data_IF_953654446950
#
_entry.id   IF_953654446950
#
_cell.length_a   1.000
_cell.length_b   1.000
_cell.length_c   1.000
_cell.angle_alpha   90.00
_cell.angle_beta   90.00
_cell.angle_gamma   90.00
#
_symmetry.space_group_name_H-M   'P 1'
#
loop_
_entity.id
_entity.type
_entity.pdbx_description
1 polymer ?
#
# COMPACT_ATOMS: atom_id res chain seq x y z
N UNK A 1 -7.10 21.08 -10.08
CA UNK A 1 -6.89 20.02 -11.08
C UNK A 1 -5.49 20.91 -11.61
N UNK A 2 -4.29 20.76 -11.98
CA UNK A 2 -3.45 21.14 -12.98
C UNK A 2 -3.46 20.08 -14.27
N UNK A 3 -3.79 20.25 -15.31
CA UNK A 3 -3.36 18.87 -16.39
C UNK A 3 -2.02 19.13 -16.76
N UNK A 4 -0.90 17.96 -16.39
CA UNK A 4 -0.31 17.35 -16.71
C UNK A 4 1.02 16.49 -16.55
N UNK A 5 1.90 16.50 -16.94
CA UNK A 5 2.40 14.79 -17.50
C UNK A 5 2.35 14.31 -15.76
N UNK A 6 2.06 13.27 -16.05
CA UNK A 6 2.24 12.11 -14.98
C UNK A 6 3.71 12.05 -13.95
N UNK A 7 2.96 12.28 -13.27
CA UNK A 7 4.33 11.98 -12.05
C UNK A 7 5.30 11.03 -12.22
N UNK A 8 6.22 11.06 -10.98
CA UNK A 8 7.51 9.72 -11.41
C UNK A 8 7.01 8.19 -10.37
N UNK A 9 6.04 8.49 -9.27
CA UNK A 9 5.81 8.00 -8.42
C UNK A 9 4.86 6.74 -8.62
N UNK A 10 4.67 5.84 -7.23
CA UNK A 10 4.00 4.81 -7.39
C UNK A 10 2.37 4.75 -7.10
N UNK A 11 2.51 6.42 -6.09
CA UNK A 11 0.67 6.36 -6.20
C UNK A 11 -0.29 6.66 -7.02
N UNK A 12 0.26 7.89 -7.85
CA UNK A 12 -0.06 7.85 -9.11
C UNK A 12 0.55 8.70 -10.37
N UNK A 13 1.78 8.45 -10.37
CA UNK A 13 2.60 8.49 -11.23
C UNK A 13 2.96 7.31 -12.24
N UNK A 14 4.00 7.30 -13.05
CA UNK A 14 4.76 6.47 -13.98
C UNK A 14 5.18 4.68 -13.83
N UNK A 15 5.70 5.14 -12.20
CA UNK A 15 6.16 3.77 -11.65
C UNK A 15 4.92 2.74 -11.17
N UNK A 16 4.08 3.85 -10.92
CA UNK A 16 2.98 2.51 -10.61
C UNK A 16 2.43 1.87 -11.78
N UNK A 17 1.86 3.06 -13.16
CA UNK A 17 1.45 2.38 -14.10
C UNK A 17 2.54 1.48 -14.96
N UNK A 18 3.89 1.54 -15.18
CA UNK A 18 4.86 0.64 -15.17
C UNK A 18 4.72 -0.69 -14.50
N UNK A 19 4.65 -1.01 -13.00
CA UNK A 19 4.38 -1.88 -12.21
C UNK A 19 3.57 -2.80 -12.41
N UNK A 20 2.04 -1.94 -13.18
CA UNK A 20 0.83 -3.27 -13.32
C UNK A 20 1.25 -3.92 -14.78
N UNK A 21 1.76 -3.20 -15.81
CA UNK A 21 2.12 -3.46 -17.36
C UNK A 21 3.31 -4.55 -16.80
N UNK A 22 3.82 -4.68 -16.02
CA UNK A 22 5.03 -5.75 -15.47
C UNK A 22 4.19 -6.62 -14.98
N UNK A 23 3.32 -6.64 -14.18
CA UNK A 23 2.53 -7.74 -13.72
C UNK A 23 1.96 -8.41 -14.77
N UNK A 24 1.24 -7.09 -16.29
CA UNK A 24 -0.01 -7.77 -16.82
C UNK A 24 1.18 -8.56 -17.76
N UNK A 25 2.44 -8.44 -17.90
CA UNK A 25 3.99 -8.94 -19.21
C UNK A 25 3.90 -10.07 -18.33
N UNK A 26 3.78 -10.46 -17.08
CA UNK A 26 4.50 -11.42 -16.25
C UNK A 26 3.59 -12.71 -16.37
N UNK A 27 1.92 -11.91 -16.46
CA UNK A 27 0.54 -12.85 -16.28
C UNK A 27 0.57 -13.66 -17.78
N UNK A 28 0.69 -12.69 -18.79
CA UNK A 28 0.07 -12.94 -19.99
C UNK A 28 1.21 -13.32 -21.08
N UNK A 29 2.56 -13.33 -20.59
CA UNK A 29 3.65 -13.62 -21.41
C UNK A 29 4.00 -12.49 -22.78
N UNK A 30 3.30 -12.00 -23.26
CA UNK A 30 2.93 -10.78 -24.09
C UNK A 30 4.25 -9.77 -24.15
N UNK A 31 5.25 -9.65 -24.74
CA UNK A 31 6.19 -8.33 -24.89
C UNK A 31 6.07 -7.21 -25.09
N UNK A 32 4.94 -7.37 -25.40
CA UNK A 32 4.16 -5.74 -25.82
C UNK A 32 4.00 -4.99 -24.42
N UNK A 33 3.40 -5.69 -23.55
CA UNK A 33 3.49 -4.91 -22.07
C UNK A 33 4.70 -4.83 -21.36
N UNK A 34 5.67 -5.83 -21.25
CA UNK A 34 6.81 -5.98 -21.00
C UNK A 34 7.49 -4.23 -21.47
N UNK A 35 8.07 -4.60 -22.60
CA UNK A 35 8.32 -3.17 -23.61
C UNK A 35 7.64 -1.58 -23.27
N UNK A 36 6.37 -1.59 -23.04
CA UNK A 36 5.52 -0.52 -22.35
C UNK A 36 5.89 -0.74 -20.68
N UNK A 37 5.92 -0.91 -19.94
CA UNK A 37 6.31 -1.66 -18.33
C UNK A 37 8.02 -0.87 -18.46
N UNK A 38 8.93 -1.43 -19.13
CA UNK A 38 10.63 -0.92 -19.27
C UNK A 38 10.42 0.65 -19.40
N UNK A 39 9.91 0.70 -20.90
CA UNK A 39 9.86 2.40 -21.14
C UNK A 39 9.20 2.90 -19.86
N UNK A 40 7.88 2.70 -19.55
CA UNK A 40 7.77 3.40 -18.12
C UNK A 40 8.41 3.62 -16.86
N UNK A 41 9.58 2.73 -16.72
CA UNK A 41 10.71 3.10 -15.63
C UNK A 41 11.47 3.98 -16.28
N UNK A 42 11.83 4.08 -17.67
CA UNK A 42 12.86 5.39 -18.44
C UNK A 42 12.64 6.22 -17.74
N UNK A 43 13.89 7.02 -16.49
CA UNK A 43 13.96 8.34 -15.57
C UNK A 43 13.89 9.62 -16.99
N UNK A 44 12.79 10.36 -16.49
CA UNK A 44 12.89 11.39 -17.44
C UNK A 44 14.21 11.92 -16.87
N UNK A 45 15.13 12.31 -17.98
CA UNK A 45 16.56 13.41 -17.20
C UNK A 45 16.24 14.15 -16.75
N UNK A 46 15.20 15.57 -17.23
CA UNK A 46 14.44 16.82 -17.10
C UNK A 46 14.30 16.43 -15.56
N UNK A 47 13.27 15.73 -15.07
CA UNK A 47 12.86 15.54 -13.66
C UNK A 47 13.96 15.15 -12.16
N UNK A 48 15.31 15.11 -12.72
CA UNK A 48 16.13 14.58 -11.89
C UNK A 48 16.61 15.72 -11.12
N UNK A 49 15.60 14.94 -9.55
CA UNK A 49 15.76 16.32 -8.46
C UNK A 49 14.73 16.21 -7.42
N UNK A 50 13.26 15.50 -7.47
CA UNK A 50 12.32 15.29 -6.79
C UNK A 50 12.59 13.65 -6.27
N UNK A 51 13.05 13.51 -5.47
CA UNK A 51 13.86 12.42 -4.05
C UNK A 51 11.99 12.25 -3.62
N UNK A 52 11.24 13.10 -3.75
CA UNK A 52 10.09 12.84 -3.53
C UNK A 52 8.84 11.18 -3.34
N UNK A 53 8.87 11.21 -2.57
CA UNK A 53 8.22 9.49 -2.55
C UNK A 53 9.11 8.61 -3.42
N UNK A 54 10.43 8.36 -3.23
CA UNK A 54 11.79 7.34 -3.76
C UNK A 54 11.32 6.26 -3.28
N UNK A 55 10.52 6.22 -1.85
CA UNK A 55 10.39 4.81 -1.44
C UNK A 55 9.38 3.72 -2.44
N UNK A 56 8.24 4.66 -2.94
CA UNK A 56 7.53 3.93 -3.68
C UNK A 56 7.68 3.45 -4.78
N UNK A 57 8.52 4.23 -5.40
CA UNK A 57 9.73 4.28 -6.79
C UNK A 57 10.56 2.99 -6.78
N UNK A 58 11.29 2.43 -5.62
CA UNK A 58 12.38 1.62 -5.46
C UNK A 58 11.26 0.58 -4.98
N UNK A 59 10.63 0.42 -4.44
CA UNK A 59 9.15 -0.75 -4.51
C UNK A 59 8.80 -1.50 -5.97
N UNK A 60 8.34 0.12 -6.56
CA UNK A 60 7.94 -0.45 -8.02
C UNK A 60 9.23 -0.89 -9.15
N UNK A 61 9.78 -0.50 -8.69
CA UNK A 61 11.08 -1.01 -9.38
C UNK A 61 11.64 -2.07 -9.02
N UNK A 62 11.89 -2.97 -8.18
CA UNK A 62 12.06 -4.14 -7.62
C UNK A 62 11.10 -5.17 -7.59
N UNK A 63 9.96 -4.63 -7.33
CA UNK A 63 8.58 -5.66 -8.20
C UNK A 63 8.76 -6.12 -9.11
N UNK A 64 8.67 -4.92 -10.31
CA UNK A 64 9.12 -5.44 -11.73
C UNK A 64 10.04 -5.71 -12.26
N UNK A 65 11.55 -5.84 -11.26
CA UNK A 65 12.81 -6.80 -11.69
C UNK A 65 12.38 -7.81 -11.56
N UNK A 66 11.67 -8.33 -10.39
CA UNK A 66 11.23 -9.89 -10.02
C UNK A 66 10.47 -10.51 -11.13
N UNK A 67 9.53 -9.93 -11.20
CA UNK A 67 7.90 -10.21 -12.48
C UNK A 67 8.76 -10.24 -14.07
N UNK A 68 9.33 -9.63 -14.21
CA UNK A 68 10.35 -9.34 -15.50
C UNK A 68 11.79 -10.01 -15.76
N UNK A 69 12.31 -10.02 -14.55
CA UNK A 69 13.52 -10.87 -14.61
C UNK A 69 14.84 -10.04 -15.10
N UNK A 70 14.51 -8.52 -14.90
CA UNK A 70 15.25 -7.50 -15.48
C UNK A 70 16.32 -7.05 -14.46
N UNK A 71 17.27 -7.66 -14.35
CA UNK A 71 18.50 -7.07 -13.61
C UNK A 71 18.78 -5.28 -13.53
N UNK A 72 18.40 -4.57 -14.64
CA UNK A 72 18.71 -3.51 -14.92
C UNK A 72 17.74 -2.11 -14.01
N UNK A 73 16.47 -2.94 -13.62
CA UNK A 73 15.36 -1.78 -13.14
C UNK A 73 15.64 -2.70 -11.32
N UNK A 74 16.52 -3.58 -11.22
CA UNK A 74 17.03 -3.76 -9.75
C UNK A 74 18.10 -3.00 -9.71
N UNK A 75 19.24 -2.65 -10.54
CA UNK A 75 19.99 -1.77 -10.28
C UNK A 75 19.80 -0.19 -10.04
N UNK A 76 18.34 0.49 -10.84
CA UNK A 76 17.54 1.65 -11.13
C UNK A 76 17.36 1.42 -9.30
N UNK A 77 16.50 0.43 -9.05
CA UNK A 77 16.06 0.61 -7.45
C UNK A 77 17.02 1.17 -6.66
N UNK A 78 18.53 -0.16 -6.06
CA UNK A 78 19.91 0.95 -5.47
C UNK A 78 20.10 1.73 -6.13
N UNK A 79 20.45 2.18 -6.73
CA UNK A 79 21.08 3.22 -7.37
C UNK A 79 20.04 4.55 -6.55
N UNK A 80 18.52 4.73 -6.87
CA UNK A 80 17.61 5.52 -6.19
C UNK A 80 17.85 5.94 -4.89
N UNK A 81 17.53 4.92 -3.82
CA UNK A 81 17.88 4.10 -2.82
C UNK A 81 19.25 5.23 -2.25
N UNK A 82 20.13 4.40 -3.04
CA UNK A 82 21.35 5.50 -2.90
C UNK A 82 21.50 6.80 -2.49
N UNK A 83 21.06 7.55 -3.77
CA UNK A 83 20.95 8.94 -4.09
C UNK A 83 19.99 9.64 -3.15
N UNK A 84 18.66 9.63 -2.71
CA UNK A 84 18.18 9.24 -1.58
C UNK A 84 18.35 9.73 0.12
N UNK A 85 19.86 8.96 0.15
CA UNK A 85 20.35 9.21 1.41
C UNK A 85 20.95 10.42 1.81
N UNK A 86 21.63 10.98 0.38
CA UNK A 86 22.10 12.23 0.46
C UNK A 86 21.09 13.96 0.47
N UNK A 87 19.28 13.14 0.78
CA UNK A 87 19.05 14.90 0.48
C UNK A 87 17.92 14.85 1.68
N UNK A 88 17.73 15.58 2.44
CA UNK A 88 17.32 15.83 3.24
C UNK A 88 15.78 15.52 3.32
N UNK A 89 15.18 14.87 4.25
CA UNK A 89 13.89 14.73 4.40
C UNK A 89 13.12 16.04 4.44
N UNK A 90 11.73 15.29 3.73
CA UNK A 90 10.60 16.88 3.58
C UNK A 90 9.87 16.98 4.79
N UNK A 91 9.71 18.12 5.06
CA UNK A 91 8.78 18.63 6.23
C UNK A 91 6.99 18.18 5.39
N UNK A 92 6.46 16.84 5.91
CA UNK A 92 5.45 16.33 5.96
C UNK A 92 4.70 16.45 6.55
N UNK A 93 3.02 16.49 7.38
CA UNK A 93 2.31 16.91 8.05
C UNK A 93 2.77 15.45 8.93
N UNK A 94 2.66 14.20 8.51
CA UNK A 94 2.32 12.17 8.73
C UNK A 94 4.39 12.02 8.34
N UNK A 95 5.39 12.53 9.00
CA UNK A 95 6.60 11.96 8.29
C UNK A 95 6.45 10.39 8.66
N UNK A 96 6.19 10.11 9.56
CA UNK A 96 5.99 8.56 10.19
C UNK A 96 5.16 7.63 9.21
N UNK A 97 4.97 7.87 8.45
CA UNK A 97 3.92 6.80 7.53
C UNK A 97 4.12 6.26 6.76
N UNK A 98 3.75 5.27 5.82
CA UNK A 98 3.71 4.34 4.88
C UNK A 98 3.66 5.57 3.47
N UNK A 99 3.27 6.29 2.82
CA UNK A 99 2.60 7.02 1.75
C UNK A 99 3.98 7.57 1.62
N UNK A 100 4.30 8.86 2.16
CA UNK A 100 5.14 9.90 2.39
C UNK A 100 5.97 9.90 3.18
N UNK A 101 6.29 8.99 4.49
CA UNK A 101 6.84 9.02 5.00
C UNK A 101 7.56 7.62 5.55
N UNK A 102 8.82 8.03 6.40
CA UNK A 102 9.84 6.81 7.02
C UNK A 102 9.51 5.48 7.27
N UNK A 103 8.14 5.28 7.38
CA UNK A 103 7.45 3.61 7.37
C UNK A 103 7.68 3.57 6.05
N UNK A 104 7.37 4.02 4.68
CA UNK A 104 7.63 3.76 3.53
C UNK A 104 9.27 3.56 3.37
N UNK A 105 10.00 4.03 3.62
CA UNK A 105 11.44 4.21 3.08
C UNK A 105 11.70 2.90 3.67
N UNK A 106 11.38 2.24 5.14
CA UNK A 106 11.77 1.12 5.44
C UNK A 106 11.43 0.00 4.67
N UNK A 107 10.41 0.21 4.26
CA UNK A 107 9.17 -1.31 3.69
C UNK A 107 10.44 -1.59 2.22
N UNK A 108 10.56 -0.22 2.04
CA UNK A 108 11.17 -0.31 0.36
C UNK A 108 12.77 -0.34 0.43
N UNK A 109 13.64 -0.28 1.77
CA UNK A 109 14.82 -0.64 2.02
C UNK A 109 14.66 -2.21 2.17
N UNK A 110 13.52 -2.84 2.85
CA UNK A 110 13.17 -4.01 3.72
C UNK A 110 13.38 -5.14 2.26
N UNK A 111 12.30 -4.51 1.23
CA UNK A 111 12.24 -5.01 -0.14
C UNK A 111 13.61 -5.58 -0.82
N UNK A 112 14.69 -3.69 -0.93
CA UNK A 112 16.07 -4.48 -1.49
C UNK A 112 16.72 -5.18 -0.74
N UNK A 113 16.70 -5.24 0.86
CA UNK A 113 17.20 -5.90 1.40
C UNK A 113 17.36 -7.83 1.22
N UNK A 114 15.81 -8.01 1.01
CA UNK A 114 15.53 -9.12 0.52
C UNK A 114 15.52 -9.71 -0.87
N UNK A 115 16.01 -8.73 -1.62
CA UNK A 115 15.98 -9.46 -3.05
C UNK A 115 17.85 -9.32 -3.49
N UNK A 116 18.30 -8.26 -2.63
CA UNK A 116 19.97 -8.58 -3.00
C UNK A 116 20.75 -9.26 -1.95
N UNK A 117 20.09 -9.61 -0.51
CA UNK A 117 20.90 -9.71 0.28
C UNK A 117 21.67 -8.99 0.99
N UNK A 118 21.93 -7.75 0.51
CA UNK A 118 22.80 -6.63 1.05
C UNK A 118 22.14 -6.13 2.69
N UNK A 119 23.03 -6.70 3.30
CA UNK A 119 22.79 -5.60 4.74
C UNK A 119 23.46 -4.30 4.49
N UNK A 120 23.87 -3.35 3.74
CA UNK A 120 23.77 -2.55 3.78
C UNK A 120 22.13 -1.68 4.08
N UNK A 121 21.37 -2.19 3.79
CA UNK A 121 19.94 -1.79 3.12
C UNK A 121 19.66 -2.20 4.97
N UNK A 122 19.21 -3.30 4.50
CA UNK A 122 19.03 -3.81 6.32
C UNK A 122 19.53 -2.75 7.53
N UNK A 123 20.39 -2.33 7.55
CA UNK A 123 21.30 -1.30 8.62
C UNK A 123 20.64 -0.03 8.76
N UNK A 124 20.54 0.57 7.64
CA UNK A 124 19.73 1.91 7.01
C UNK A 124 18.10 1.18 7.52
N UNK A 125 17.13 0.40 6.65
CA UNK A 125 16.04 0.12 7.63
C UNK A 125 15.92 0.47 8.57
N UNK A 126 16.84 -0.61 9.90
CA UNK A 126 16.82 -0.60 11.24
C UNK A 126 17.28 1.04 11.75
N UNK A 127 18.04 1.86 11.62
CA UNK A 127 18.02 3.23 11.58
C UNK A 127 16.94 4.37 11.79
N UNK A 128 16.70 4.10 10.11
CA UNK A 128 15.19 4.53 10.70
C UNK A 128 13.89 4.30 11.49
N UNK A 129 13.88 2.82 11.72
CA UNK A 129 13.55 2.09 12.65
C UNK A 129 13.35 2.87 13.92
N UNK A 130 14.59 2.62 14.32
CA UNK A 130 15.04 3.76 15.75
C UNK A 130 14.59 4.83 15.85
N UNK A 131 14.42 6.11 14.48
CA UNK A 131 14.07 6.89 14.15
C UNK A 131 12.67 7.06 14.43
N UNK A 132 11.48 5.99 14.06
CA UNK A 132 10.08 6.42 14.24
C UNK A 132 10.01 5.55 15.82
N UNK A 133 10.64 4.79 16.51
CA UNK A 133 10.65 4.48 17.94
C UNK A 133 10.71 5.73 18.58
N UNK A 134 11.88 6.55 18.44
CA UNK A 134 12.70 7.76 19.11
C UNK A 134 11.14 8.66 18.82
N UNK A 135 10.05 8.34 18.08
CA UNK A 135 9.03 9.62 17.82
C UNK A 135 8.11 9.31 18.42
N UNK A 136 7.86 7.97 18.90
CA UNK A 136 6.70 7.73 19.45
C UNK A 136 5.45 8.34 20.15
N UNK A 137 5.90 9.31 20.87
CA UNK A 137 4.34 10.44 21.10
C UNK A 137 4.08 11.08 20.11
N UNK A 138 4.64 10.92 18.99
CA UNK A 138 4.15 11.78 17.80
C UNK A 138 2.83 10.98 16.76
N UNK A 139 3.08 9.63 17.24
CA UNK A 139 2.09 9.29 16.06
C UNK A 139 1.37 7.94 17.16
N UNK A 140 1.42 8.14 18.64
CA UNK A 140 0.54 7.62 19.88
C UNK A 140 0.02 7.80 20.42
N UNK A 141 0.27 9.31 20.85
CA UNK A 141 -0.20 10.23 22.10
C UNK A 141 -0.61 12.11 21.32
N UNK A 142 0.03 12.48 20.13
CA UNK A 142 -0.56 13.32 19.85
C UNK A 142 -1.66 14.00 19.21
N UNK A 143 -2.06 15.18 19.34
CA UNK A 143 -3.55 15.38 18.98
C UNK A 143 -3.64 15.19 17.29
N UNK A 144 -2.74 15.12 16.69
CA UNK A 144 -2.36 15.02 15.20
C UNK A 144 -1.78 13.60 15.02
N UNK A 145 -2.03 12.31 15.72
CA UNK A 145 -1.67 11.24 16.06
C UNK A 145 -3.09 10.42 15.20
N UNK A 146 -2.72 9.61 13.97
CA UNK A 146 -3.71 9.07 12.88
C UNK A 146 -3.47 7.47 13.26
N UNK A 147 -4.76 7.01 12.92
CA UNK A 147 -4.97 5.72 12.76
C UNK A 147 -4.66 5.54 11.19
N UNK A 148 -5.28 3.97 10.88
CA UNK A 148 -5.01 3.77 9.36
C UNK A 148 -3.70 3.38 9.25
N UNK A 149 -3.41 3.10 7.52
CA UNK A 149 -2.42 2.13 6.74
C UNK A 149 -1.27 3.51 6.27
N UNK A 150 -1.76 4.26 5.53
CA UNK A 150 -1.24 5.31 4.59
C UNK A 150 -0.35 5.95 5.55
N UNK A 151 -1.29 6.86 6.42
CA UNK A 151 -0.09 7.33 7.30
C UNK A 151 0.10 7.52 8.66
N UNK A 152 -0.63 6.51 9.29
CA UNK A 152 -1.52 6.23 10.62
C UNK A 152 -0.55 5.05 11.20
N UNK A 153 -1.01 4.41 12.75
CA UNK A 153 -0.45 3.40 13.31
C UNK A 153 -0.72 2.07 12.54
N UNK A 154 -1.41 1.80 12.08
CA UNK A 154 -1.28 0.76 11.38
C UNK A 154 -0.07 0.10 10.54
N UNK A 155 -0.26 1.40 9.23
CA UNK A 155 0.94 0.89 8.97
C UNK A 155 2.53 1.44 9.36
N UNK A 156 2.19 2.32 10.49
CA UNK A 156 3.63 1.78 11.50
C UNK A 156 4.02 0.40 12.29
N UNK A 157 2.62 -0.44 12.46
CA UNK A 157 2.90 -1.51 13.63
C UNK A 157 3.67 -2.06 12.42
N UNK A 158 2.94 -2.37 11.52
CA UNK A 158 3.05 -3.49 10.15
C UNK A 158 4.85 -2.98 9.85
N UNK A 159 5.05 -1.80 9.79
CA UNK A 159 6.37 -1.77 9.40
C UNK A 159 7.33 -2.24 10.50
N UNK A 160 7.31 -1.87 11.80
CA UNK A 160 7.83 -2.36 12.76
C UNK A 160 7.81 -3.54 13.05
N UNK A 161 6.81 -4.45 12.67
CA UNK A 161 6.91 -5.47 12.85
C UNK A 161 7.68 -6.63 12.00
N UNK A 162 7.94 -6.07 10.38
CA UNK A 162 8.76 -6.53 9.12
C UNK A 162 10.05 -6.00 10.32
N UNK A 163 10.33 -5.01 10.46
CA UNK A 163 12.04 -4.79 11.01
C UNK A 163 12.36 -5.66 12.25
N UNK A 164 11.12 -6.15 13.39
CA UNK A 164 11.45 -7.17 14.06
C UNK A 164 11.51 -8.45 13.62
N UNK A 165 11.19 -8.90 12.09
CA UNK A 165 11.58 -10.22 11.54
C UNK A 165 12.78 -10.32 11.12
N UNK A 166 12.80 -9.18 10.45
CA UNK A 166 14.34 -9.01 9.89
C UNK A 166 15.49 -8.80 10.30
N UNK A 167 15.37 -8.49 11.49
CA UNK A 167 16.55 -8.23 12.53
C UNK A 167 16.44 -8.97 13.64
N UNK A 168 15.51 -9.81 13.96
CA UNK A 168 15.52 -10.42 15.35
C UNK A 168 15.33 -9.20 16.60
N UNK A 169 15.33 -8.06 16.23
CA UNK A 169 15.44 -7.32 17.46
C UNK A 169 14.20 -6.85 18.23
N UNK A 170 13.77 -7.33 19.15
CA UNK A 170 12.66 -7.18 20.13
C UNK A 170 12.53 -5.65 20.26
N UNK A 171 12.73 -4.20 20.34
CA UNK A 171 12.45 -3.22 20.43
C UNK A 171 11.33 -2.74 19.54
N UNK A 172 11.84 -3.32 18.15
CA UNK A 172 10.78 -3.16 16.97
C UNK A 172 9.42 -3.82 17.72
N UNK A 173 9.54 -5.06 17.79
CA UNK A 173 7.95 -5.45 18.21
C UNK A 173 7.42 -4.92 19.36
N UNK A 174 8.01 -4.48 19.96
CA UNK A 174 7.10 -3.77 21.61
C UNK A 174 6.98 -2.14 20.91
N UNK A 175 7.82 -2.05 19.60
CA UNK A 175 7.25 -0.46 19.05
C UNK A 175 5.84 -0.84 18.11
N UNK A 176 5.65 -2.15 17.74
CA UNK A 176 4.67 -2.18 17.10
C UNK A 176 3.05 -2.66 17.69
N UNK A 177 3.78 -3.29 19.15
CA UNK A 177 2.45 -3.63 19.86
C UNK A 177 1.91 -2.08 20.51
N UNK A 178 2.85 -0.87 20.98
CA UNK A 178 2.48 -0.01 21.38
C UNK A 178 1.62 0.92 20.01
N UNK A 179 2.07 0.91 18.56
CA UNK A 179 0.97 1.37 17.69
C UNK A 179 -0.09 0.57 17.58
N UNK A 180 -0.64 -0.91 17.82
CA UNK A 180 -1.52 -1.79 18.06
C UNK A 180 -1.76 -0.82 19.01
N UNK A 181 -1.80 -1.06 20.26
CA UNK A 181 -2.74 -0.33 21.28
C UNK A 181 -3.49 1.19 20.37
N UNK A 182 -2.63 1.78 20.14
CA UNK A 182 -3.00 3.45 19.82
C UNK A 182 -3.80 3.16 18.94
N UNK A 183 -4.12 2.69 17.41
CA UNK A 183 -5.08 1.53 16.58
C UNK A 183 -6.23 1.23 17.48
N UNK A 184 -6.12 0.29 18.60
CA UNK A 184 -7.17 0.07 18.96
C UNK A 184 -8.07 0.70 19.87
N UNK A 185 -7.42 2.00 20.69
CA UNK A 185 -8.14 3.38 21.02
C UNK A 185 -9.23 3.78 19.83
N UNK A 186 -8.69 3.69 18.94
CA UNK A 186 -10.09 4.84 17.82
C UNK A 186 -10.75 3.84 17.47
N UNK A 187 -11.34 2.85 17.99
CA UNK A 187 -12.43 1.95 17.69
C UNK A 187 -13.40 2.35 18.42
N UNK A 188 -14.51 2.20 18.09
CA UNK A 188 -15.77 2.65 18.49
C UNK A 188 -17.55 1.96 17.68
N UNK A 189 -17.87 1.30 19.37
CA UNK A 189 -18.82 0.37 19.00
C UNK A 189 -20.43 1.26 19.91
N UNK A 190 -21.41 1.37 19.28
CA UNK A 190 -21.44 1.64 17.80
C UNK A 190 -20.68 2.84 16.93
N UNK A 191 -20.08 2.71 16.34
CA UNK A 191 -20.90 2.04 14.82
C UNK A 191 -19.80 0.87 14.38
N UNK A 192 -18.91 0.03 15.38
CA UNK A 192 -17.98 -1.28 15.50
C UNK A 192 -17.22 -0.89 14.19
N UNK A 193 -16.21 0.50 13.57
CA UNK A 193 -15.74 0.87 13.32
C UNK A 193 -14.53 1.52 13.74
N UNK A 194 -13.60 2.07 12.90
CA UNK A 194 -12.38 2.70 14.07
C UNK A 194 -12.26 4.34 13.22
N UNK A 195 -12.50 5.77 14.51
CA UNK A 195 -12.87 6.78 14.15
C UNK A 195 -11.34 7.16 13.17
N UNK A 196 -11.34 8.35 12.09
CA UNK A 196 -10.57 8.97 11.36
C UNK A 196 -10.53 10.14 12.22
N UNK A 197 -9.64 11.02 12.64
CA UNK A 197 -9.79 12.59 13.61
C UNK A 197 -9.35 13.26 12.75
N UNK A 198 -8.79 13.18 11.50
CA UNK A 198 -8.49 14.61 10.09
C UNK A 198 -8.87 15.42 10.59
N UNK A 199 -10.40 15.27 10.74
CA UNK A 199 -12.08 16.81 10.99
C UNK A 199 -11.93 16.13 12.31
N UNK A 200 -12.69 17.88 12.02
CA UNK A 200 -13.71 18.09 13.59
C UNK A 200 -14.34 17.30 14.39
N UNK A 201 -15.49 16.66 13.21
CA UNK A 201 -16.26 15.67 13.51
C UNK A 201 -15.53 14.04 13.11
N UNK A 202 -15.27 13.23 13.87
CA UNK A 202 -14.88 11.61 13.38
C UNK A 202 -15.53 11.14 12.61
N UNK A 203 -15.42 10.35 11.43
CA UNK A 203 -15.38 9.41 10.65
C UNK A 203 -15.23 7.95 10.18
N UNK A 204 -16.11 7.59 10.36
CA UNK A 204 -15.37 5.95 9.73
C UNK A 204 -15.61 5.55 8.57
N UNK A 205 -14.25 5.04 8.10
CA UNK A 205 -14.17 4.76 6.63
C UNK A 205 -13.78 3.32 6.75
N UNK A 206 -14.13 3.20 5.18
CA UNK A 206 -13.61 1.38 5.03
C UNK A 206 -12.22 1.54 3.97
N UNK A 207 -12.09 2.68 3.85
CA UNK A 207 -10.58 2.48 3.02
C UNK A 207 -9.33 2.03 2.97
N UNK A 208 -8.57 1.87 1.91
CA UNK A 208 -6.88 1.40 2.72
C UNK A 208 -6.35 2.38 3.30
N UNK A 209 -6.61 3.51 2.81
CA UNK A 209 -5.08 4.63 3.73
C UNK A 209 -5.74 4.82 4.69
N UNK A 210 -7.20 5.16 5.25
CA UNK A 210 -7.20 5.63 6.88
C UNK A 210 -8.87 4.94 7.29
N UNK A 211 -9.02 3.63 7.11
CA UNK A 211 -9.88 2.80 7.28
C UNK A 211 -9.84 1.19 7.24
N UNK A 212 -11.10 0.41 7.94
CA UNK A 212 -10.92 -0.87 7.75
C UNK A 212 -10.19 -1.82 6.88
N UNK A 213 -10.58 -1.29 5.64
CA UNK A 213 -9.31 -1.84 5.10
C UNK A 213 -8.13 -2.20 5.18
N UNK A 214 -7.53 -0.93 5.40
CA UNK A 214 -5.91 -0.63 5.78
C UNK A 214 -5.56 -1.22 6.96
N UNK A 215 -6.50 -1.37 7.89
CA UNK A 215 -6.61 -1.77 9.20
C UNK A 215 -6.51 -3.35 9.04
N UNK A 216 -7.29 -3.60 8.82
CA UNK A 216 -7.58 -5.27 8.14
C UNK A 216 -6.23 -5.91 7.99
N UNK A 217 -5.74 -5.45 6.77
CA UNK A 217 -4.64 -5.34 6.15
C UNK A 217 -3.51 -5.99 6.73
N UNK A 218 -3.47 -4.53 8.09
CA UNK A 218 -2.01 -4.82 8.46
C UNK A 218 -1.96 -5.59 9.60
N UNK A 219 -3.15 -5.58 10.46
CA UNK A 219 -3.52 -6.80 11.48
C UNK A 219 -3.46 -8.31 11.17
N UNK A 220 -4.21 -8.62 9.69
CA UNK A 220 -3.90 -10.03 9.45
C UNK A 220 -2.30 -10.60 8.83
N UNK A 221 -1.61 -9.51 8.32
CA UNK A 221 -0.64 -10.01 8.48
C UNK A 221 0.25 -9.77 9.96
N UNK A 222 -0.30 -9.42 10.64
CA UNK A 222 0.32 -8.97 12.52
C UNK A 222 -0.36 -10.35 12.92
N UNK A 223 -1.06 -10.95 12.67
CA UNK A 223 -1.59 -12.32 13.79
C UNK A 223 -0.92 -12.81 14.05
N UNK A 224 0.49 -13.82 13.53
CA UNK A 224 1.09 -14.09 14.48
C UNK A 224 1.92 -14.06 15.30
N UNK A 225 2.56 -12.94 15.35
CA UNK A 225 3.12 -12.04 16.46
C UNK A 225 1.93 -11.83 17.57
N UNK A 226 1.14 -11.10 17.30
CA UNK A 226 -0.27 -10.47 18.05
C UNK A 226 -1.91 -11.48 17.72
N UNK A 227 -1.98 -12.66 18.64
CA UNK A 227 -2.82 -13.24 18.05
C UNK A 227 -3.72 -12.42 18.48
N UNK A 228 -4.48 -11.66 19.74
CA UNK A 228 -5.15 -10.54 19.82
C UNK A 228 -5.41 -9.81 18.36
N UNK A 229 -4.77 -9.86 17.80
CA UNK A 229 -5.42 -8.89 16.41
C UNK A 229 -6.49 -9.96 15.15
N UNK A 230 -6.58 -11.08 15.83
CA UNK A 230 -7.97 -12.08 15.13
C UNK A 230 -9.17 -11.10 15.03
N UNK A 231 -9.59 -10.64 16.15
CA UNK A 231 -11.03 -10.15 16.77
C UNK A 231 -11.08 -8.71 15.67
N UNK A 232 -9.92 -7.95 15.21
CA UNK A 232 -10.04 -6.99 15.03
C UNK A 232 -9.99 -7.10 13.63
N UNK A 233 -9.59 -7.95 12.48
CA UNK A 233 -9.45 -8.07 11.48
C UNK A 233 -11.09 -8.96 10.70
N UNK A 234 -11.24 -9.61 11.80
CA UNK A 234 -12.76 -10.21 11.72
C UNK A 234 -13.60 -9.28 11.45
N UNK A 235 -13.62 -8.27 12.33
CA UNK A 235 -14.84 -6.84 12.41
C UNK A 235 -13.97 -5.60 11.04
N UNK A 236 -12.71 -5.88 10.53
CA UNK A 236 -12.45 -5.33 9.74
C UNK A 236 -13.56 -5.81 8.42
N UNK A 237 -12.66 -7.17 7.96
CA UNK A 237 -13.45 -8.28 7.14
C UNK A 237 -15.14 -8.21 7.13
N UNK A 238 -15.36 -8.11 7.66
CA UNK A 238 -17.19 -7.48 8.47
C UNK A 238 -18.00 -6.13 7.92
N UNK A 239 -16.74 -5.65 7.79
CA UNK A 239 -16.83 -4.17 7.26
C UNK A 239 -17.07 -4.23 5.37
N UNK A 240 -15.60 -5.10 5.07
CA UNK A 240 -15.79 -4.78 3.90
C UNK A 240 -16.77 -5.50 3.43
N UNK A 241 -17.01 -6.60 3.68
CA UNK A 241 -18.80 -7.26 3.47
C UNK A 241 -19.84 -6.81 3.21
N UNK A 242 -19.75 -6.10 4.16
CA UNK A 242 -21.34 -5.24 4.21
C UNK A 242 -21.57 -4.65 3.05
N UNK A 243 -22.95 -4.55 2.56
CA UNK A 243 -23.69 -4.04 1.27
C UNK A 243 -23.96 -2.92 1.09
N UNK A 244 -22.54 -2.34 1.40
CA UNK A 244 -22.68 -0.41 1.11
C UNK A 244 -21.56 0.21 -0.16
N UNK A 245 -22.31 0.06 -1.08
CA UNK A 245 -21.55 0.41 -2.08
C UNK A 245 -20.90 2.00 -2.03
N UNK A 246 -19.16 1.59 -2.36
CA UNK A 246 -18.39 2.86 -2.08
C UNK A 246 -19.20 3.47 -3.39
N UNK A 247 -18.88 4.96 -3.52
CA UNK A 247 -18.78 5.42 -4.84
C UNK A 247 -17.67 5.51 -5.90
N UNK A 248 -17.01 5.04 -5.68
CA UNK A 248 -15.26 5.51 -6.01
C UNK A 248 -14.63 3.65 -6.22
N UNK A 249 -14.55 3.40 -7.34
CA UNK A 249 -13.44 2.31 -7.77
C UNK A 249 -12.18 2.16 -7.49
N UNK A 250 -11.41 3.22 -7.00
CA UNK A 250 -10.13 3.19 -6.85
C UNK A 250 -9.54 2.65 -5.57
N UNK A 251 -8.40 2.20 -5.56
CA UNK A 251 -7.50 1.28 -4.76
C UNK A 251 -7.37 2.14 -3.44
N UNK A 252 -7.16 3.09 -3.51
CA UNK A 252 -6.78 4.10 -2.27
C UNK A 252 -8.53 3.95 -1.45
N UNK A 253 -9.37 4.38 -1.89
CA UNK A 253 -10.50 4.86 -1.27
C UNK A 253 -11.85 4.21 -2.30
N UNK A 254 -11.45 3.34 -2.60
CA UNK A 254 -12.96 2.64 -3.81
C UNK A 254 -12.97 1.27 -3.42
N UNK A 255 -13.68 0.63 -4.06
CA UNK A 255 -13.86 -0.69 -3.77
C UNK A 255 -13.07 -1.72 -3.82
N UNK A 256 -12.03 -1.25 -5.51
CA UNK A 256 -11.02 -2.24 -5.21
C UNK A 256 -9.77 -2.28 -3.89
N UNK A 257 -9.83 -0.80 -2.97
CA UNK A 257 -9.02 -1.13 -2.10
C UNK A 257 -9.84 -2.17 -1.42
N UNK A 258 -10.96 -1.87 -1.53
CA UNK A 258 -11.58 -3.28 -0.25
C UNK A 258 -11.56 -4.65 -0.59
N UNK A 259 -11.93 -4.83 -1.95
CA UNK A 259 -11.65 -6.35 -2.45
C UNK A 259 -10.18 -6.79 -2.64
N UNK A 260 -8.94 -5.65 -2.65
CA UNK A 260 -7.72 -6.49 -2.58
C UNK A 260 -7.11 -6.51 -1.42
N UNK A 261 -8.44 -5.50 -0.11
CA UNK A 261 -7.92 -6.03 1.23
C UNK A 261 -8.29 -7.64 1.25
N UNK A 262 -9.94 -7.26 1.25
CA UNK A 262 -10.58 -9.21 1.60
C UNK A 262 -9.75 -9.87 1.00
N UNK A 263 -9.11 -9.98 -0.26
CA UNK A 263 -8.34 -10.94 -0.73
C UNK A 263 -7.05 -11.35 -0.15
N UNK A 264 -6.47 -10.01 0.48
CA UNK A 264 -4.84 -10.68 0.89
C UNK A 264 -5.07 -11.25 2.33
N UNK A 265 -6.47 -10.45 2.75
CA UNK A 265 -6.53 -11.04 4.32
C UNK A 265 -7.49 -12.23 4.34
N UNK A 266 -7.81 -12.56 3.35
CA UNK A 266 -8.28 -13.93 2.73
C UNK A 266 -7.15 -15.07 2.80
N UNK A 267 -5.89 -14.93 2.13
CA UNK A 267 -5.25 -15.37 1.32
C UNK A 267 -4.30 -15.89 3.10
N UNK A 268 -4.05 -15.01 3.26
CA UNK A 268 -3.03 -15.26 4.78
C UNK A 268 -4.08 -15.58 5.78
N UNK A 269 -5.29 -15.74 6.11
CA UNK A 269 -5.67 -16.74 6.96
C UNK A 269 -6.34 -18.18 6.27
N UNK A 270 -6.27 -18.42 5.38
CA UNK A 270 -7.09 -19.53 4.54
C UNK A 270 -8.01 -19.40 4.94
N UNK A 271 -8.80 -18.22 4.42
CA UNK A 271 -10.01 -18.03 4.86
C UNK A 271 -11.09 -17.74 3.46
N UNK A 272 -11.52 -18.84 2.85
CA UNK A 272 -12.25 -19.22 1.37
C UNK A 272 -12.87 -18.46 1.42
N UNK A 273 -14.27 -18.31 2.01
CA UNK A 273 -15.31 -17.13 1.90
C UNK A 273 -14.83 -15.95 1.89
N UNK A 274 -13.69 -15.19 2.47
CA UNK A 274 -13.30 -13.88 2.26
C UNK A 274 -12.76 -13.82 0.39
N UNK A 275 -12.07 -15.14 0.18
CA UNK A 275 -11.66 -14.54 -1.07
C UNK A 275 -12.70 -14.67 -2.16
N UNK A 276 -13.72 -16.03 -1.88
CA UNK A 276 -15.09 -15.66 -2.45
C UNK A 276 -15.95 -14.67 -2.46
N UNK A 277 -15.98 -13.78 -1.78
CA UNK A 277 -16.46 -12.49 -1.30
C UNK A 277 -15.93 -11.36 -1.99
N UNK A 278 -14.40 -11.55 -2.12
CA UNK A 278 -13.31 -10.57 -3.10
C UNK A 278 -13.70 -10.64 -4.01
N UNK A 279 -14.14 -12.13 -4.96
CA UNK A 279 -14.34 -12.78 -6.10
C UNK A 279 -15.42 -12.05 -6.53
N UNK A 280 -16.30 -12.08 -5.60
CA UNK A 280 -18.24 -11.66 -6.50
C UNK A 280 -18.40 -10.18 -6.22
N UNK A 281 -17.57 -8.97 -5.61
CA UNK A 281 -17.45 -8.14 -5.79
C UNK A 281 -16.77 -7.41 -6.47
N UNK A 282 -15.75 -8.08 -7.08
CA UNK A 282 -14.95 -7.84 -8.32
C UNK A 282 -15.97 -7.74 -9.25
N UNK A 283 -16.33 -8.60 -9.55
CA UNK A 283 -17.17 -9.25 -10.87
C UNK A 283 -18.46 -8.29 -10.39
N UNK A 284 -19.07 -7.83 -9.41
CA UNK A 284 -20.18 -7.20 -9.66
C UNK A 284 -20.05 -5.40 -9.93
N UNK A 285 -18.69 -5.29 -9.71
CA UNK A 285 -18.06 -3.68 -10.25
C UNK A 285 -17.83 -4.39 -11.74
N UNK A 286 -17.48 -5.12 -12.32
CA UNK A 286 -17.16 -5.01 -13.34
C UNK A 286 -18.23 -5.13 -14.65
N UNK A 287 -19.45 -5.84 -13.87
CA UNK A 287 -20.80 -5.96 -14.35
C UNK A 287 -21.29 -4.45 -14.73
N UNK A 288 -21.07 -3.60 -13.41
CA UNK A 288 -21.72 -2.59 -13.82
C UNK A 288 -21.10 -1.13 -14.67
N UNK A 289 -19.73 -1.89 -14.48
CA UNK A 289 -18.41 -0.98 -15.28
C UNK A 289 -19.03 -1.54 -17.01
N UNK A 290 -19.08 -2.47 -17.63
CA UNK A 290 -19.19 -3.02 -18.91
C UNK A 290 -20.61 -2.51 -19.21
N UNK A 291 -21.69 -1.76 -18.32
CA UNK A 291 -23.14 -1.69 -18.35
C UNK A 291 -22.64 0.23 -18.82
N UNK A 292 -22.03 0.36 -17.91
CA UNK A 292 -21.71 2.06 -17.90
C UNK A 292 -20.44 2.48 -18.80
N UNK A 293 -19.71 1.88 -19.19
CA UNK A 293 -18.68 1.84 -20.00
C UNK A 293 -17.02 2.33 -19.60
N UNK A 294 -17.53 2.44 -17.90
CA UNK A 294 -16.24 3.58 -17.29
C UNK A 294 -16.38 2.84 -15.98
N UNK A 295 -15.37 3.10 -15.33
CA UNK A 295 -15.19 2.93 -13.90
C UNK A 295 -15.04 4.34 -13.15
N UNK A 296 -15.70 4.44 -12.01
CA UNK A 296 -15.79 5.66 -11.14
C UNK A 296 -14.66 5.87 -10.57
N UNK A 297 -13.78 6.32 -11.05
CA UNK A 297 -12.39 7.19 -10.67
C UNK A 297 -12.46 8.36 -9.69
N UNK A 298 -13.56 9.46 -9.57
CA UNK A 298 -13.78 10.58 -8.80
C UNK A 298 -15.48 10.35 -8.57
N UNK A 299 -15.36 11.38 -7.21
CA UNK A 299 -17.04 11.46 -6.77
C UNK A 299 -17.11 12.86 -7.48
N UNK A 300 -16.36 14.14 -7.50
CA UNK A 300 -16.87 15.34 -8.41
C UNK A 300 -16.52 15.55 -9.54
N UNK A 301 -16.50 14.60 -10.07
CA UNK A 301 -15.86 14.56 -11.92
C UNK A 301 -16.55 13.85 -12.66
N UNK A 302 -16.21 14.14 -14.27
CA UNK A 302 -17.16 13.27 -14.76
C UNK A 302 -16.94 12.01 -14.84
N UNK A 303 -17.67 11.02 -14.90
CA UNK A 303 -17.46 9.09 -14.38
C UNK A 303 -16.45 9.12 -15.76
N UNK A 304 -16.30 9.84 -17.24
CA UNK A 304 -15.58 9.34 -18.54
C UNK A 304 -13.91 10.34 -18.20
N UNK A 305 -13.68 10.95 -17.06
CA UNK A 305 -12.22 11.65 -16.77
C UNK A 305 -11.05 10.01 -16.67
N UNK A 306 -10.36 9.80 -17.54
CA UNK A 306 -9.19 8.61 -17.58
C UNK A 306 -8.20 9.19 -16.63
N UNK A 307 -7.96 8.18 -16.05
CA UNK A 307 -6.54 8.15 -14.99
C UNK A 307 -6.09 7.05 -15.21
N UNK A 308 -5.04 6.92 -15.26
CA UNK A 308 -3.96 5.68 -15.68
C UNK A 308 -3.41 5.50 -14.57
N UNK A 309 -3.07 6.68 -13.25
CA UNK A 309 -1.94 5.86 -12.26
C UNK A 309 -3.05 5.07 -11.33
N UNK A 310 -2.48 4.20 -10.32
CA UNK A 310 -2.13 3.27 -9.50
C UNK A 310 -3.59 3.46 -8.12
N UNK A 311 -2.91 4.01 -7.56
CA UNK A 311 -3.98 4.08 -6.31
C UNK A 311 -5.06 4.94 -6.39
N UNK A 312 -5.40 5.41 -7.15
CA UNK A 312 -6.62 6.78 -7.61
C UNK A 312 -6.91 6.30 -9.37
N UNK A 313 -6.67 5.25 -10.30
CA UNK A 313 -6.73 5.17 -11.66
C UNK A 313 -7.57 3.59 -12.00
N UNK A 314 -7.03 3.40 -12.88
CA UNK A 314 -7.49 1.87 -13.84
C UNK A 314 -6.17 0.82 -13.53
N UNK A 315 -4.67 1.66 -13.10
CA UNK A 315 -3.66 0.48 -12.95
C UNK A 315 -3.89 -0.22 -11.52
N UNK A 316 -4.33 0.44 -10.62
CA UNK A 316 -4.63 -0.88 -9.48
C UNK A 316 -5.67 -1.52 -9.33
N UNK A 317 -6.74 -1.01 -10.35
CA UNK A 317 -7.99 -1.93 -10.80
C UNK A 317 -7.74 -3.10 -11.31
N UNK A 318 -6.34 -2.95 -12.81
CA UNK A 318 -5.66 -3.73 -13.32
C UNK A 318 -5.28 -4.80 -12.68
N UNK A 319 -4.76 -4.39 -12.21
CA UNK A 319 -3.25 -5.27 -10.73
C UNK A 319 -4.10 -5.99 -10.02
N UNK A 320 -5.29 -5.46 -9.24
CA UNK A 320 -6.10 -6.03 -8.34
C UNK A 320 -7.14 -7.07 -9.71
N UNK A 321 -7.34 -6.76 -10.21
CA UNK A 321 -7.97 -7.83 -11.30
C UNK A 321 -7.29 -9.39 -11.74
N UNK A 322 -5.67 -8.75 -12.04
CA UNK A 322 -4.49 -10.48 -12.07
C UNK A 322 -4.61 -10.91 -10.96
N UNK A 323 -4.20 -10.08 -10.13
CA UNK A 323 -3.73 -11.15 -8.45
C UNK A 323 -5.76 -11.85 -8.56
N UNK A 324 -6.55 -11.56 -8.36
CA UNK A 324 -8.05 -11.86 -8.77
C UNK A 324 -7.97 -13.53 -9.63
N UNK A 325 -7.13 -13.21 -10.84
CA UNK A 325 -7.05 -13.96 -12.23
C UNK A 325 -6.44 -15.14 -11.35
N UNK A 326 -5.33 -15.03 -10.88
CA UNK A 326 -3.77 -15.93 -10.94
C UNK A 326 -4.19 -16.84 -9.62
N UNK A 327 -4.51 -15.87 -8.46
CA UNK A 327 -4.37 -16.44 -6.91
C UNK A 327 -2.97 -17.13 -6.58
N UNK A 328 -2.05 -17.54 -7.22
CA UNK A 328 -1.05 -18.29 -6.90
C UNK A 328 0.02 -17.27 -5.76
N UNK A 329 -0.17 -16.27 -5.79
CA UNK A 329 0.71 -15.86 -4.82
C UNK A 329 2.07 -15.28 -5.52
N UNK A 330 2.10 -15.20 -6.86
CA UNK A 330 3.00 -14.53 -7.91
C UNK A 330 2.95 -13.17 -8.30
N UNK A 331 1.95 -12.64 -8.12
CA UNK A 331 1.22 -11.33 -7.51
C UNK A 331 1.62 -10.04 -5.99
N UNK A 332 2.71 -9.70 -5.78
CA UNK A 332 2.43 -9.19 -4.60
C UNK A 332 1.31 -8.33 -3.77
N UNK A 333 0.81 -7.86 -2.76
CA UNK A 333 -0.07 -7.19 -2.25
C UNK A 333 0.20 -5.76 -2.34
N UNK A 334 0.36 -4.60 -3.28
CA UNK A 334 1.05 -3.66 -3.37
C UNK A 334 0.25 -3.10 -2.34
N UNK A 335 -0.98 -2.86 -1.45
CA UNK A 335 -1.41 -2.33 -1.04
C UNK A 335 -0.31 -2.37 0.65
N UNK A 336 0.22 -3.60 1.03
CA UNK A 336 0.79 -4.25 2.00
C UNK A 336 2.55 -3.98 1.82
N UNK A 337 2.70 -3.69 0.40
CA UNK A 337 4.33 -3.89 0.30
C UNK A 337 4.65 -5.50 0.40
N UNK A 338 3.44 -6.25 0.16
CA UNK A 338 3.72 -7.97 1.00
C UNK A 338 3.96 -8.66 -0.27
#
# INVERSE_FOLDING_TARGET
WQHGLVGEDLYAGRAGIALFLAALAHVTGEERWRDLALAGFVADQSRQGTTHNWAGRVYALSVAADLLQEPALQRQAESLALSAAETPPQSTPHPWGVLDGVAGEVLALLKLHAQTDDARWLVRAARLGDAILRAADTWTHEDRALGGYSHGAAGIADTLLRLHHATGDDQFLVGAAQAWEFQQRLFSDPPGNWQDRRGPTPVFLRNWCNGAAGIGLAGAAGIAAFPHLRPLTERAAARLIEDHPTTLDTLCCGQFGQIESLLQMGLLQNRLDWIERASAQARQVLSRSAESGVFRLYDDLPSNLFNPGFFRGVAGIGYTLLRLAVMSGELPCVMSNA
#
